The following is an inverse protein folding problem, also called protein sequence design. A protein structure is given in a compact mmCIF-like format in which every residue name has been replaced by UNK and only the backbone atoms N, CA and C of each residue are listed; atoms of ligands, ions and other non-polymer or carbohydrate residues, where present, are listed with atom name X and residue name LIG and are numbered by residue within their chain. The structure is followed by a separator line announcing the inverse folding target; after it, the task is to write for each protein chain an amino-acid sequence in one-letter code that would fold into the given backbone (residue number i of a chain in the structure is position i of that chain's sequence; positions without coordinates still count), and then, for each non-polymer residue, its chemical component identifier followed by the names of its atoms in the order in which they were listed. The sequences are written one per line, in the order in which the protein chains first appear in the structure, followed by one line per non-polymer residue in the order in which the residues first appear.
data_IF_907036423182
#
_entry.id   IF_907036423182
#
_cell.length_a   1.000
_cell.length_b   1.000
_cell.length_c   1.000
_cell.angle_alpha   90.00
_cell.angle_beta   90.00
_cell.angle_gamma   90.00
#
_symmetry.space_group_name_H-M   'P 1'
#
loop_
_entity.id
_entity.type
_entity.pdbx_description
1 polymer ?
#
# COMPACT_ATOMS: atom_id res chain seq x y z
N UNK A 1 49.85 -21.81 -13.98
CA UNK A 1 49.09 -20.78 -13.51
C UNK A 1 48.01 -20.21 -14.21
N UNK A 2 46.74 -20.97 -15.10
CA UNK A 2 46.24 -19.84 -16.23
C UNK A 2 44.95 -20.98 -15.95
N UNK A 3 44.80 -21.74 -15.32
CA UNK A 3 43.16 -22.39 -15.18
C UNK A 3 42.15 -22.42 -13.63
N UNK A 4 42.83 -21.85 -13.14
CA UNK A 4 42.51 -21.41 -11.99
C UNK A 4 41.55 -20.02 -11.89
N UNK A 5 42.40 -19.18 -12.88
CA UNK A 5 41.10 -18.38 -12.74
C UNK A 5 39.83 -17.79 -13.35
N UNK A 6 39.46 -18.52 -14.38
CA UNK A 6 38.62 -19.08 -15.09
C UNK A 6 37.15 -19.48 -14.16
N UNK A 7 37.34 -20.21 -13.74
CA UNK A 7 36.32 -20.74 -12.73
C UNK A 7 35.66 -19.98 -11.05
N UNK A 8 36.61 -18.72 -11.17
CA UNK A 8 35.91 -17.77 -9.92
C UNK A 8 35.35 -16.34 -10.32
N UNK A 9 35.15 -16.65 -11.47
CA UNK A 9 33.90 -15.45 -12.43
C UNK A 9 32.55 -16.07 -12.25
N UNK A 10 32.34 -17.32 -11.86
CA UNK A 10 30.98 -18.09 -12.32
C UNK A 10 30.13 -18.06 -10.92
N UNK A 11 31.02 -17.72 -9.72
CA UNK A 11 29.94 -17.43 -8.51
C UNK A 11 29.28 -16.25 -8.09
N UNK A 12 29.76 -14.64 -8.65
CA UNK A 12 29.02 -13.82 -8.53
C UNK A 12 27.54 -13.87 -9.28
N UNK A 13 27.71 -14.65 -10.52
CA UNK A 13 26.08 -14.84 -11.22
C UNK A 13 25.00 -15.22 -10.26
N UNK A 14 25.04 -15.24 -8.88
CA UNK A 14 24.06 -15.35 -7.84
C UNK A 14 23.51 -14.00 -8.11
N UNK A 15 22.75 -13.81 -8.82
CA UNK A 15 21.92 -12.72 -8.77
C UNK A 15 21.32 -12.19 -7.55
N UNK A 16 22.17 -11.21 -6.79
CA UNK A 16 21.25 -10.73 -5.87
C UNK A 16 19.91 -9.79 -6.37
N UNK A 17 18.86 -10.52 -6.92
CA UNK A 17 17.66 -10.23 -6.91
C UNK A 17 17.76 -9.41 -5.93
N UNK A 18 17.83 -8.16 -5.07
CA UNK A 18 17.52 -7.20 -4.44
C UNK A 18 16.20 -7.23 -4.81
N UNK A 19 15.17 -7.46 -4.23
CA UNK A 19 13.80 -7.40 -4.62
C UNK A 19 13.59 -6.04 -4.25
N UNK A 20 13.69 -5.24 -6.07
CA UNK A 20 13.40 -3.96 -5.90
C UNK A 20 12.33 -3.71 -5.01
N UNK A 21 12.33 -2.99 -3.91
CA UNK A 21 11.29 -2.66 -3.11
C UNK A 21 10.34 -1.97 -4.14
N UNK A 22 9.33 -2.71 -4.21
CA UNK A 22 8.39 -1.69 -5.17
C UNK A 22 7.72 -0.73 -4.49
N UNK A 23 7.96 0.22 -5.16
CA UNK A 23 7.21 1.45 -4.59
C UNK A 23 5.94 1.13 -4.56
N UNK A 24 5.44 0.99 -3.00
CA UNK A 24 4.21 1.09 -2.88
C UNK A 24 3.83 2.60 -3.03
N UNK A 25 2.51 3.32 -3.75
CA UNK A 25 2.24 4.02 -4.61
C UNK A 25 0.85 4.23 -3.37
N UNK A 26 0.90 5.10 -2.68
CA UNK A 26 -0.42 5.78 -2.01
C UNK A 26 -1.75 6.51 -2.54
N UNK A 27 -2.88 6.15 -2.45
CA UNK A 27 -3.64 7.86 -3.36
C UNK A 27 -4.66 7.79 -1.84
N UNK A 28 -5.31 8.86 -2.19
CA UNK A 28 -6.56 9.38 -1.31
C UNK A 28 -8.08 8.92 -2.39
N UNK A 29 -9.13 8.29 -1.69
CA UNK A 29 -10.58 8.83 -2.22
C UNK A 29 -10.89 10.10 -1.94
N UNK A 30 -11.04 10.91 -3.22
CA UNK A 30 -11.85 12.79 -3.03
C UNK A 30 -13.60 12.30 -3.40
N UNK A 31 -13.46 13.68 -3.11
CA UNK A 31 -15.55 13.85 -3.25
C UNK A 31 -15.48 13.52 -4.81
N UNK A 32 -16.59 13.07 -4.91
CA UNK A 32 -17.00 12.84 -6.26
C UNK A 32 -16.80 13.96 -7.12
N UNK A 33 -16.04 14.25 -8.55
CA UNK A 33 -15.95 15.24 -9.03
C UNK A 33 -14.44 16.22 -8.99
N UNK A 34 -14.31 15.65 -7.86
CA UNK A 34 -12.64 16.47 -7.62
C UNK A 34 -11.67 16.58 -8.39
N UNK A 35 -11.61 15.32 -9.47
CA UNK A 35 -10.70 15.21 -10.92
C UNK A 35 -11.53 13.94 -11.45
N UNK A 36 -10.82 13.76 -12.76
CA UNK A 36 -11.03 12.53 -13.33
C UNK A 36 -10.01 11.31 -13.23
N UNK A 37 -9.55 11.76 -12.43
CA UNK A 37 -8.25 10.74 -12.60
C UNK A 37 -9.44 8.83 -11.42
N UNK A 38 -8.85 8.15 -12.27
CA UNK A 38 -9.36 6.89 -11.96
C UNK A 38 -8.27 5.54 -11.54
N UNK A 39 -8.08 4.70 -10.33
CA UNK A 39 -7.22 3.65 -10.20
C UNK A 39 -9.08 2.45 -10.46
N UNK A 40 -8.55 1.34 -11.33
CA UNK A 40 -9.19 0.06 -11.42
C UNK A 40 -8.81 -0.87 -11.22
N UNK A 41 -9.24 -1.94 -10.29
CA UNK A 41 -8.37 -3.18 -10.43
C UNK A 41 -8.86 -3.95 -9.27
N UNK A 42 -8.51 -5.36 -9.11
CA UNK A 42 -8.69 -6.15 -8.46
C UNK A 42 -8.14 -5.89 -6.99
N UNK A 43 -9.67 -5.75 -5.70
CA UNK A 43 -9.13 -5.60 -4.77
C UNK A 43 -8.03 -6.26 -3.87
N UNK A 44 -6.86 -6.68 -3.52
CA UNK A 44 -6.32 -7.62 -2.60
C UNK A 44 -6.60 -7.93 -0.96
N UNK A 45 -6.16 -6.75 -0.48
CA UNK A 45 -6.39 -6.45 0.72
C UNK A 45 -7.76 -5.14 1.30
N UNK A 46 -8.10 -5.53 2.55
CA UNK A 46 -9.01 -3.95 3.18
C UNK A 46 -8.63 -3.94 4.62
N UNK A 47 -8.23 -3.16 5.26
CA UNK A 47 -7.26 -3.16 6.44
C UNK A 47 -7.56 -1.61 6.94
N UNK A 48 -7.51 -1.61 8.67
CA UNK A 48 -7.55 -0.03 9.14
C UNK A 48 -6.13 0.33 9.99
N UNK A 49 -5.66 1.20 10.19
CA UNK A 49 -4.67 1.98 10.92
C UNK A 49 -5.27 2.76 11.59
N UNK A 50 -5.03 2.96 13.19
CA UNK A 50 -5.42 3.72 14.05
C UNK A 50 -4.27 4.99 13.93
N UNK A 51 -4.34 5.93 14.31
CA UNK A 51 -3.44 7.26 14.30
C UNK A 51 -4.25 8.07 14.97
N UNK A 52 -3.58 8.81 16.57
CA UNK A 52 -4.04 9.92 16.95
C UNK A 52 -5.46 9.55 17.30
N UNK A 53 -5.71 8.77 17.92
CA UNK A 53 -7.46 8.28 17.83
C UNK A 53 -8.34 8.02 16.54
N UNK A 54 -7.97 8.12 15.45
CA UNK A 54 -8.56 8.21 14.10
C UNK A 54 -8.36 7.39 13.48
N UNK A 55 -9.52 6.37 12.98
CA UNK A 55 -9.11 5.28 12.43
C UNK A 55 -9.49 5.37 10.57
N UNK A 56 -8.01 5.14 9.78
CA UNK A 56 -8.18 5.15 8.57
C UNK A 56 -8.24 4.32 8.00
N UNK A 57 -9.10 3.92 6.45
CA UNK A 57 -9.58 2.77 5.73
C UNK A 57 -8.51 2.68 4.78
N UNK A 58 -7.96 1.25 4.64
CA UNK A 58 -6.97 1.30 3.70
C UNK A 58 -7.58 0.18 2.49
N UNK A 59 -7.51 0.57 1.24
CA UNK A 59 -8.03 -0.88 0.27
C UNK A 59 -6.93 -0.88 -0.72
N UNK A 60 -6.08 -1.80 -0.59
CA UNK A 60 -5.21 -2.64 -1.79
C UNK A 60 -4.88 -2.71 -3.02
N UNK A 61 -4.86 -2.30 -3.89
CA UNK A 61 -5.15 -2.71 -5.40
C UNK A 61 -4.10 -3.75 -5.81
N UNK A 62 -4.03 -4.66 -6.28
CA UNK A 62 -2.97 -6.06 -6.49
C UNK A 62 -1.47 -5.41 -5.01
N UNK A 63 -0.45 -5.37 -5.66
CA UNK A 63 0.72 -5.42 -4.80
C UNK A 63 1.54 -4.09 -4.24
N UNK A 64 1.05 -3.43 -5.09
CA UNK A 64 1.70 -1.68 -4.98
C UNK A 64 0.67 -0.81 -4.70
N UNK A 65 -0.27 -0.59 -4.66
CA UNK A 65 -1.40 0.56 -4.71
C UNK A 65 -2.05 0.28 -3.64
N UNK A 66 -1.89 1.68 -3.13
CA UNK A 66 -2.95 1.49 -1.64
C UNK A 66 -4.10 2.96 -2.11
N UNK A 67 -4.79 2.90 -1.19
CA UNK A 67 -6.32 4.12 -1.60
C UNK A 67 -6.91 4.13 0.20
N UNK A 68 -6.39 5.33 0.78
CA UNK A 68 -7.11 5.53 1.79
C UNK A 68 -8.85 6.36 1.23
N UNK A 69 -9.49 5.48 1.92
CA UNK A 69 -11.13 5.49 1.99
C UNK A 69 -11.45 6.62 3.08
N UNK A 70 -11.92 8.12 2.79
CA UNK A 70 -12.83 8.32 4.11
C UNK A 70 -14.08 7.27 4.39
N UNK A 71 -14.80 7.04 5.83
CA UNK A 71 -15.50 6.63 6.35
C UNK A 71 -16.91 6.30 5.54
N UNK A 72 -17.28 7.98 4.97
CA UNK A 72 -18.52 8.42 4.32
C UNK A 72 -18.26 7.67 2.51
N UNK A 73 -17.37 7.47 2.48
CA UNK A 73 -17.48 6.68 0.98
C UNK A 73 -17.20 5.42 1.19
N UNK A 74 -16.92 4.55 2.22
CA UNK A 74 -16.44 3.53 2.42
C UNK A 74 -17.68 2.74 2.26
N UNK A 75 -17.55 1.38 0.76
CA UNK A 75 -18.54 0.90 0.46
C UNK A 75 -18.65 -0.66 1.38
N UNK A 76 -18.74 -1.02 2.06
CA UNK A 76 -18.45 -2.11 2.73
C UNK A 76 -18.61 -3.34 1.94
N UNK A 77 -19.62 -3.34 0.81
CA UNK A 77 -20.22 -4.49 0.19
C UNK A 77 -19.55 -4.78 -0.90
N UNK A 78 -18.97 -3.67 -1.63
CA UNK A 78 -17.97 -3.84 -2.76
C UNK A 78 -16.63 -3.83 -2.46
N UNK A 79 -16.37 -2.98 -1.60
CA UNK A 79 -14.84 -2.98 -0.89
C UNK A 79 -14.65 -4.01 -0.39
N UNK A 80 -14.11 -4.77 -1.51
CA UNK A 80 -14.21 -6.33 -0.23
C UNK A 80 -12.71 -6.94 -1.26
N UNK A 81 -11.90 -7.62 -0.22
CA UNK A 81 -10.82 -8.85 -1.11
C UNK A 81 -11.59 -9.50 -2.07
N UNK A 82 -11.14 -9.98 -3.30
CA UNK A 82 -11.65 -10.64 -4.32
C UNK A 82 -11.91 -9.93 -5.62
N UNK A 83 -12.75 -8.64 -5.98
CA UNK A 83 -13.45 -7.91 -5.98
C UNK A 83 -12.72 -6.97 -6.67
N UNK A 84 -13.33 -6.59 -8.20
CA UNK A 84 -12.43 -5.44 -9.16
C UNK A 84 -13.77 -4.32 -9.03
N UNK A 85 -13.18 -2.96 -8.71
CA UNK A 85 -13.52 -1.67 -8.20
C UNK A 85 -12.87 -0.65 -9.07
N UNK A 86 -13.21 0.28 -9.19
CA UNK A 86 -12.71 1.39 -10.05
C UNK A 86 -13.43 2.55 -8.40
N UNK A 87 -12.16 3.03 -8.75
CA UNK A 87 -11.89 4.18 -7.33
C UNK A 87 -11.69 5.67 -8.24
N UNK A 88 -13.11 6.48 -8.14
CA UNK A 88 -12.95 7.89 -9.22
C UNK A 88 -12.23 9.30 -8.63
N UNK A 89 -12.08 10.29 -8.95
CA UNK A 89 -11.55 11.25 -8.07
C UNK A 89 -10.52 10.85 -7.12
N UNK A 90 -9.60 10.62 -7.64
CA UNK A 90 -8.18 9.97 -6.78
C UNK A 90 -7.28 11.24 -6.57
N UNK A 91 -6.60 11.22 -5.73
CA UNK A 91 -5.05 12.41 -5.29
C UNK A 91 -3.86 10.97 -4.60
N UNK A 92 -2.94 11.92 -5.13
CA UNK A 92 -1.30 10.96 -4.71
C UNK A 92 -1.49 11.25 -3.16
N UNK A 93 -1.32 10.36 -2.63
CA UNK A 93 -0.85 10.88 -0.83
C UNK A 93 0.96 10.39 -0.91
N UNK A 94 1.48 11.51 -0.57
CA UNK A 94 2.85 11.04 -0.49
C UNK A 94 3.42 10.79 1.11
N UNK A 95 2.53 10.63 1.95
CA UNK A 95 2.52 10.14 3.39
C UNK A 95 2.23 8.37 3.22
N UNK A 96 3.08 7.54 4.54
CA UNK A 96 3.22 6.09 4.59
C UNK A 96 2.43 5.87 5.91
N UNK A 97 0.95 6.99 6.26
CA UNK A 97 0.16 6.68 7.10
C UNK A 97 -0.29 4.92 7.14
N UNK A 98 -0.90 4.10 6.18
CA UNK A 98 -1.16 3.38 5.75
C UNK A 98 0.15 1.91 6.39
N UNK A 99 1.11 2.32 6.87
CA UNK A 99 2.23 2.13 7.46
C UNK A 99 1.59 1.38 9.31
N UNK A 100 1.44 0.58 9.71
CA UNK A 100 1.16 -0.09 10.92
C UNK A 100 2.22 0.71 11.88
N UNK A 101 2.01 1.75 12.48
CA UNK A 101 3.25 1.75 13.58
C UNK A 101 3.39 0.81 14.35
N UNK A 102 4.37 0.58 14.70
CA UNK A 102 4.65 -0.04 15.95
C UNK A 102 4.81 0.85 16.91
N UNK A 103 3.65 0.10 17.87
CA UNK A 103 3.11 1.16 19.32
C UNK A 103 3.01 2.77 18.81
N UNK A 104 1.76 3.16 18.80
CA UNK A 104 0.84 3.73 19.88
C UNK A 104 0.52 2.68 20.94
N UNK A 105 1.24 3.05 22.12
CA UNK A 105 0.62 1.49 23.42
C UNK A 105 -0.93 2.65 23.76
N UNK A 106 -1.68 2.12 24.45
CA UNK A 106 -2.86 2.68 24.29
C UNK A 106 -2.68 3.37 25.55
N UNK A 107 -2.93 5.03 25.10
CA UNK A 107 -2.61 6.54 26.35
C UNK A 107 -4.00 5.96 26.99
N UNK A 108 -3.75 5.26 28.31
CA UNK A 108 -4.98 5.20 29.37
C UNK A 108 -5.38 6.48 29.74
N UNK A 109 -6.48 7.02 29.75
CA UNK A 109 -7.36 8.46 30.29
C UNK A 109 -6.59 8.74 31.66
N UNK A 110 -5.46 9.53 32.09
CA UNK A 110 -5.29 9.84 33.88
C UNK A 110 -6.40 10.05 33.78
N UNK A 111 -7.11 9.37 35.03
CA UNK A 111 -7.95 9.71 35.86
C UNK A 111 -7.80 10.89 36.72
#
# INVERSE_FOLDING_TARGET
MKQLITLLILTFATGIAYAQKKKVITYQLMEPGFNTKVIKGTISEVYTTRRYGKTFWWVCIGKDTIIHVWPRHLDTTTMKPGLTRAFISIKRLDNNWWKKEKSEDEVKPEE
#
